data_IF_896566825695
#
_entry.id   IF_896566825695
#
_cell.length_a   1.000
_cell.length_b   1.000
_cell.length_c   1.000
_cell.angle_alpha   90.00
_cell.angle_beta   90.00
_cell.angle_gamma   90.00
#
_symmetry.space_group_name_H-M   'P 1'
#
loop_
_entity.id
_entity.type
_entity.pdbx_description
1 polymer ?
#
# COMPACT_ATOMS: atom_id res chain seq x y z
N UNK A 1 12.15 8.68 -1.07
CA UNK A 1 12.86 7.46 -0.88
C UNK A 1 12.27 6.39 -0.03
N UNK A 2 11.73 5.70 0.46
CA UNK A 2 11.18 5.15 1.20
C UNK A 2 12.42 4.11 0.96
N UNK A 3 12.77 3.63 3.02
CA UNK A 3 13.45 3.15 3.24
C UNK A 3 13.16 1.52 3.56
N UNK A 4 13.25 0.26 2.49
CA UNK A 4 13.02 -0.93 2.38
C UNK A 4 13.94 -1.82 3.36
N UNK A 5 14.84 -1.55 4.46
CA UNK A 5 15.24 -2.34 5.10
C UNK A 5 15.00 -1.26 6.73
N UNK A 6 14.68 -2.26 7.50
CA UNK A 6 14.49 -1.88 8.89
C UNK A 6 15.23 -2.71 10.10
N UNK A 7 15.70 -2.12 10.92
CA UNK A 7 16.10 -2.57 11.98
C UNK A 7 15.32 -3.56 13.02
N UNK A 8 15.31 -4.35 13.99
CA UNK A 8 14.87 -4.90 14.92
C UNK A 8 14.22 -3.67 15.82
N UNK A 9 15.20 -2.77 16.05
CA UNK A 9 14.98 -1.72 16.98
C UNK A 9 13.68 -0.37 16.60
N UNK A 10 13.78 -0.56 15.28
CA UNK A 10 12.83 0.39 14.63
C UNK A 10 11.37 -0.11 14.62
N UNK A 11 11.17 -1.84 14.22
CA UNK A 11 10.02 -2.65 14.69
C UNK A 11 9.61 -2.99 15.76
N UNK A 12 10.56 -2.68 16.95
CA UNK A 12 9.94 -2.84 18.15
C UNK A 12 8.23 -1.80 18.77
N UNK A 13 7.69 -2.37 19.29
CA UNK A 13 6.39 -1.44 19.10
C UNK A 13 5.73 -0.99 18.80
N UNK A 14 5.85 -1.58 17.07
CA UNK A 14 5.06 -1.43 16.25
C UNK A 14 3.38 -2.47 16.27
N UNK A 15 2.37 -2.41 16.05
CA UNK A 15 1.21 -2.89 16.17
C UNK A 15 1.06 -4.27 15.97
N UNK A 16 1.14 -5.65 16.85
CA UNK A 16 1.47 -6.64 16.40
C UNK A 16 2.58 -7.68 16.37
N UNK A 17 3.91 -6.44 16.60
CA UNK A 17 5.20 -6.94 17.23
C UNK A 17 5.23 -6.96 18.20
N UNK A 18 6.27 -7.81 18.65
CA UNK A 18 7.33 -7.48 20.07
C UNK A 18 7.19 -6.37 20.79
N UNK A 19 7.63 -5.99 21.47
CA UNK A 19 7.77 -4.96 22.75
C UNK A 19 9.24 -5.20 22.77
N UNK A 20 10.59 -6.26 22.40
CA UNK A 20 11.81 -6.50 22.65
C UNK A 20 12.21 -6.55 21.53
N UNK A 21 13.45 -6.22 20.96
CA UNK A 21 14.26 -6.51 20.02
C UNK A 21 14.79 -8.19 19.91
N UNK A 22 14.69 -8.78 20.87
CA UNK A 22 14.64 -10.20 21.09
C UNK A 22 13.78 -10.53 20.63
N UNK A 23 12.61 -10.61 20.61
CA UNK A 23 11.44 -10.72 20.54
C UNK A 23 10.81 -10.88 18.92
N UNK A 24 11.27 -9.42 18.20
CA UNK A 24 11.37 -9.43 17.11
C UNK A 24 12.28 -10.29 16.47
N UNK A 25 13.40 -10.89 16.79
CA UNK A 25 14.52 -11.70 16.32
C UNK A 25 14.27 -13.06 16.11
N UNK A 26 13.32 -13.22 17.52
CA UNK A 26 12.61 -14.67 17.29
C UNK A 26 11.59 -14.58 16.86
N UNK A 27 10.72 -13.90 16.14
CA UNK A 27 9.50 -13.86 15.53
C UNK A 27 9.78 -13.88 14.08
N UNK A 28 10.91 -13.45 13.15
CA UNK A 28 11.52 -13.12 12.18
C UNK A 28 12.53 -14.52 11.90
N UNK A 29 12.98 -15.13 12.84
CA UNK A 29 13.55 -16.62 12.35
C UNK A 29 12.27 -17.08 12.48
N UNK A 30 11.23 -17.15 13.12
CA UNK A 30 10.12 -18.09 12.96
C UNK A 30 9.07 -18.12 11.81
N UNK A 31 8.95 -17.03 11.53
CA UNK A 31 8.26 -16.29 10.23
C UNK A 31 9.16 -16.47 8.83
N UNK A 32 10.47 -16.40 8.83
CA UNK A 32 11.64 -16.74 8.01
C UNK A 32 11.67 -14.88 6.97
N UNK A 33 11.31 -14.53 7.66
CA UNK A 33 11.81 -13.12 7.43
C UNK A 33 12.83 -12.63 6.75
N UNK A 34 12.95 -12.08 5.54
CA UNK A 34 13.61 -11.79 4.55
C UNK A 34 15.06 -10.42 5.35
N UNK A 35 16.29 -11.12 5.70
CA UNK A 35 17.23 -10.28 6.26
C UNK A 35 18.21 -10.07 5.43
N UNK A 36 19.36 -8.82 5.83
CA UNK A 36 20.35 -8.40 5.38
C UNK A 36 21.52 -8.28 7.01
N UNK A 37 22.67 -8.44 6.61
CA UNK A 37 23.52 -8.23 7.84
C UNK A 37 24.11 -6.02 7.45
N UNK A 38 23.83 -5.92 8.43
CA UNK A 38 24.03 -3.94 7.86
C UNK A 38 25.02 -4.16 7.06
N UNK A 39 25.37 -2.80 6.58
CA UNK A 39 26.82 -2.31 5.79
C UNK A 39 27.63 -1.46 6.83
N UNK A 40 28.81 -1.67 6.91
CA UNK A 40 29.38 -0.58 7.56
C UNK A 40 29.49 0.05 9.30
N UNK A 41 29.11 -1.79 10.01
CA UNK A 41 29.15 -1.73 11.30
C UNK A 41 29.60 -2.80 11.75
N UNK A 42 30.69 -2.52 12.99
CA UNK A 42 31.31 -3.27 13.92
C UNK A 42 30.08 -4.20 14.84
N UNK A 43 29.61 -5.13 13.73
CA UNK A 43 28.43 -5.94 14.73
C UNK A 43 27.44 -6.71 14.27
N UNK A 44 27.22 -7.36 14.44
CA UNK A 44 26.03 -8.39 13.88
C UNK A 44 24.50 -8.22 13.90
N UNK A 45 24.42 -6.77 13.33
CA UNK A 45 23.24 -5.93 13.27
C UNK A 45 22.40 -6.38 12.19
N UNK A 46 21.03 -6.73 12.33
CA UNK A 46 20.28 -7.67 10.76
C UNK A 46 19.50 -6.55 10.34
N UNK A 47 19.23 -6.55 9.14
CA UNK A 47 18.17 -5.58 9.17
C UNK A 47 16.85 -6.88 8.17
N UNK A 48 15.89 -5.88 8.22
CA UNK A 48 14.97 -6.94 8.12
C UNK A 48 13.76 -6.31 6.48
N UNK A 49 13.54 -6.48 5.32
CA UNK A 49 13.20 -6.40 4.27
C UNK A 49 11.05 -6.18 4.45
N UNK A 50 11.06 -5.00 4.36
CA UNK A 50 9.24 -4.38 4.46
C UNK A 50 8.59 -5.42 3.94
N UNK A 51 9.16 -6.40 2.60
CA UNK A 51 7.81 -7.29 2.08
C UNK A 51 7.95 -8.65 2.81
N UNK A 52 8.60 -8.67 3.98
CA UNK A 52 8.44 -9.72 4.83
C UNK A 52 8.40 -9.52 5.75
N UNK A 53 7.84 -8.58 6.91
CA UNK A 53 7.01 -7.98 7.66
C UNK A 53 5.33 -8.48 7.66
N UNK A 54 5.23 -9.11 8.82
CA UNK A 54 3.31 -8.94 9.23
C UNK A 54 2.49 -7.58 8.86
N UNK A 55 1.62 -7.98 7.52
CA UNK A 55 0.71 -7.55 6.70
C UNK A 55 -0.02 -6.20 7.95
N UNK A 56 -0.40 -6.01 8.84
CA UNK A 56 -0.90 -5.84 10.05
C UNK A 56 -0.33 -5.00 10.81
N UNK A 57 0.85 -4.72 10.07
CA UNK A 57 1.79 -3.60 10.74
C UNK A 57 1.41 -2.63 10.42
N UNK A 58 1.35 -2.34 9.17
CA UNK A 58 0.89 -0.48 8.35
C UNK A 58 -0.20 -0.54 8.33
N UNK A 59 -1.44 -1.34 8.48
CA UNK A 59 -2.86 -1.12 8.60
C UNK A 59 -3.34 0.23 9.90
N UNK A 60 -1.59 0.13 10.87
CA UNK A 60 -1.77 1.10 11.87
C UNK A 60 -1.36 2.53 11.51
N UNK A 61 -0.62 2.27 10.64
CA UNK A 61 0.41 3.45 10.09
C UNK A 61 -0.58 4.17 9.14
N UNK A 62 -1.57 3.70 7.99
CA UNK A 62 -2.02 4.57 7.44
C UNK A 62 -3.30 5.32 7.86
N UNK A 63 -3.54 4.40 9.53
CA UNK A 63 -4.76 5.22 10.44
C UNK A 63 -4.15 6.40 11.30
N UNK A 64 -3.08 6.69 11.17
CA UNK A 64 -2.66 7.83 11.51
C UNK A 64 -1.88 8.65 10.52
N UNK A 65 -1.64 8.55 9.17
CA UNK A 65 -1.69 9.69 8.09
C UNK A 65 -3.12 10.32 8.19
N UNK A 66 -2.75 11.57 9.11
CA UNK A 66 -4.18 12.68 8.90
C UNK A 66 -4.66 12.70 7.82
N UNK A 67 -6.04 12.20 7.38
CA UNK A 67 -6.83 12.13 6.01
C UNK A 67 -6.23 13.53 5.64
N UNK A 68 -5.99 13.77 4.39
CA UNK A 68 -6.65 15.10 3.69
C UNK A 68 -7.86 15.36 4.21
N UNK A 69 -8.04 17.22 4.37
CA UNK A 69 -9.13 17.42 4.66
C UNK A 69 -10.72 17.08 3.79
N UNK A 70 -10.41 16.51 2.52
CA UNK A 70 -11.52 15.64 1.66
C UNK A 70 -11.17 14.33 1.97
N UNK A 71 -11.79 14.01 3.35
CA UNK A 71 -12.79 12.45 3.32
C UNK A 71 -13.66 12.84 2.39
N UNK A 72 -12.84 12.25 1.12
CA UNK A 72 -14.52 11.43 0.06
C UNK A 72 -15.20 11.29 0.73
N UNK A 73 -16.56 11.18 1.06
CA UNK A 73 -17.66 10.02 1.95
C UNK A 73 -17.10 8.81 1.38
N UNK A 74 -17.21 7.83 1.82
CA UNK A 74 -16.99 6.38 1.27
C UNK A 74 -18.40 6.24 0.88
N UNK A 75 -18.06 5.96 -0.70
CA UNK A 75 -19.06 5.87 -1.40
C UNK A 75 -19.59 4.52 -1.13
N UNK A 76 -20.26 4.21 -0.74
CA UNK A 76 -21.27 2.54 -0.75
C UNK A 76 -21.37 2.54 -2.26
N UNK A 77 -21.47 3.32 -3.07
CA UNK A 77 -21.84 2.90 -4.67
C UNK A 77 -20.35 2.58 -5.08
N UNK A 78 -19.22 2.81 -4.35
CA UNK A 78 -17.75 2.28 -5.03
C UNK A 78 -18.00 0.76 -5.74
N UNK A 79 -18.52 0.31 -4.52
CA UNK A 79 -18.43 -0.99 -4.47
C UNK A 79 -19.28 -1.87 -5.54
N UNK A 80 -20.25 -1.23 -6.01
CA UNK A 80 -21.10 -1.56 -7.16
C UNK A 80 -20.38 -1.41 -8.57
N UNK A 81 -19.63 -0.24 -8.70
CA UNK A 81 -19.05 -0.20 -9.77
C UNK A 81 -17.92 -1.39 -9.51
N UNK A 82 -17.61 -1.40 -8.53
CA UNK A 82 -16.52 -2.62 -8.44
C UNK A 82 -16.90 -3.84 -9.00
N UNK A 83 -17.85 -4.17 -8.58
CA UNK A 83 -18.12 -5.69 -8.28
C UNK A 83 -18.83 -5.94 -10.00
N UNK A 84 -19.75 -4.54 -10.85
CA UNK A 84 -19.86 -4.46 -12.46
C UNK A 84 -18.49 -4.54 -12.74
N UNK A 85 -17.29 -4.04 -12.94
CA UNK A 85 -16.18 -4.54 -13.71
C UNK A 85 -15.18 -5.38 -13.21
N UNK A 86 -15.25 -5.93 -12.33
CA UNK A 86 -14.95 -7.50 -11.89
C UNK A 86 -15.92 -8.51 -12.68
N UNK A 87 -16.94 -7.96 -13.28
CA UNK A 87 -18.00 -9.07 -13.99
C UNK A 87 -17.63 -8.94 -15.09
N UNK A 88 -16.99 -8.14 -16.04
CA UNK A 88 -16.13 -7.61 -17.46
C UNK A 88 -15.34 -8.74 -17.97
N UNK A 89 -15.22 -9.44 -18.89
CA UNK A 89 -14.30 -9.82 -19.46
C UNK A 89 -12.57 -8.74 -20.04
N UNK A 90 -11.86 -9.04 -20.61
CA UNK A 90 -10.68 -7.74 -20.96
C UNK A 90 -11.12 -7.00 -22.08
N UNK A 91 -11.39 -7.92 -22.92
CA UNK A 91 -12.70 -7.33 -23.81
C UNK A 91 -13.38 -6.84 -24.00
N UNK A 92 -14.34 -6.92 -22.67
CA UNK A 92 -15.43 -5.95 -22.60
C UNK A 92 -15.12 -4.65 -21.75
N UNK A 93 -13.90 -4.84 -20.88
CA UNK A 93 -13.32 -3.57 -20.28
C UNK A 93 -12.55 -2.95 -21.45
N UNK A 94 -11.94 -3.22 -22.68
CA UNK A 94 -11.52 -2.39 -23.49
C UNK A 94 -12.25 -1.57 -23.65
N UNK A 95 -13.12 -2.14 -24.41
CA UNK A 95 -14.73 -1.33 -25.51
C UNK A 95 -14.97 -0.51 -24.42
N UNK A 96 -15.44 -0.96 -23.40
CA UNK A 96 -15.88 0.28 -22.29
C UNK A 96 -15.03 2.02 -21.64
N UNK A 97 -13.62 1.16 -21.76
CA UNK A 97 -12.80 2.30 -21.47
C UNK A 97 -12.34 3.40 -23.04
N UNK A 98 -12.22 2.26 -23.93
CA UNK A 98 -12.60 3.08 -25.62
C UNK A 98 -13.36 4.38 -25.41
N UNK A 99 -14.61 4.05 -24.76
CA UNK A 99 -16.09 4.38 -25.05
C UNK A 99 -15.78 5.79 -24.27
N UNK A 100 -15.58 5.57 -23.06
CA UNK A 100 -15.37 6.32 -21.75
C UNK A 100 -14.40 7.73 -22.56
N UNK A 101 -13.15 7.06 -22.95
CA UNK A 101 -12.04 7.97 -23.34
C UNK A 101 -12.83 8.94 -24.50
N UNK A 102 -12.95 8.28 -25.09
CA UNK A 102 -13.90 8.83 -26.35
C UNK A 102 -14.62 10.24 -26.59
N UNK A 103 -16.02 9.60 -25.46
CA UNK A 103 -16.60 10.57 -25.12
C UNK A 103 -16.22 11.65 -23.92
N UNK A 104 -15.61 11.82 -22.90
CA UNK A 104 -14.61 12.41 -22.10
C UNK A 104 -13.90 13.02 -22.84
N UNK A 105 -13.25 13.18 -23.64
CA UNK A 105 -12.37 13.94 -25.06
C UNK A 105 -13.00 14.89 -25.72
N UNK A 106 -14.33 14.41 -25.77
CA UNK A 106 -15.58 15.14 -26.73
C UNK A 106 -16.10 16.32 -25.84
N UNK A 107 -16.49 15.82 -24.88
CA UNK A 107 -16.98 17.08 -24.09
C UNK A 107 -16.04 17.72 -23.24
N UNK A 108 -14.59 17.41 -23.01
CA UNK A 108 -13.78 18.28 -22.85
C UNK A 108 -13.25 19.33 -23.88
N UNK A 109 -13.61 19.34 -25.06
CA UNK A 109 -12.90 19.61 -26.27
C UNK A 109 -14.25 20.80 -26.64
N UNK A 110 -15.32 20.58 -26.56
CA UNK A 110 -16.73 21.48 -26.35
C UNK A 110 -16.50 21.95 -24.92
N UNK A 111 -16.41 21.78 -24.01
CA UNK A 111 -16.14 23.09 -22.70
C UNK A 111 -15.13 23.84 -23.22
N UNK A 112 -14.20 23.41 -23.80
CA UNK A 112 -12.90 24.05 -24.59
C UNK A 112 -13.28 25.50 -24.63
N UNK A 113 -14.26 24.76 -26.17
CA UNK A 113 -14.95 25.92 -27.40
C UNK A 113 -15.67 26.51 -27.29
N UNK A 114 -16.69 26.30 -25.74
CA UNK A 114 -17.59 27.21 -25.17
C UNK A 114 -16.79 27.95 -24.33
N UNK A 115 -15.95 28.34 -24.14
CA UNK A 115 -15.07 29.38 -23.33
C UNK A 115 -14.60 30.78 -24.41
#
# INVERSE_FOLDING_TARGET
MYKEWLTAKELVGLQGLPMTTQGINAMARRENWVNRKRRGIQGKALEYHISSLPIDIFESQFANETSPPYQAKRNDNAFIWQEAYNQLSSQERDIILTFIMREGALALINLINNK
#
